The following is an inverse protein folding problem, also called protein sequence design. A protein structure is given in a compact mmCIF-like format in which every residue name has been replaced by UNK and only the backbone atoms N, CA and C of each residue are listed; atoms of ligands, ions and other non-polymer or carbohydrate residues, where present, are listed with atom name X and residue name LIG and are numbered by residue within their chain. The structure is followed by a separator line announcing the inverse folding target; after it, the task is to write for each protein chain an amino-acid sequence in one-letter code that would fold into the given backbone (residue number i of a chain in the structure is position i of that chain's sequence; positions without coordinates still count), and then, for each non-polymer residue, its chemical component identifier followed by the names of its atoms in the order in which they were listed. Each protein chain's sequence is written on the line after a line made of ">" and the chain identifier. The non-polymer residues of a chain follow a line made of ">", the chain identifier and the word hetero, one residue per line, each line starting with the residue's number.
data_IF_497839371993
#
_entry.id   IF_497839371993
#
_cell.length_a   1.000
_cell.length_b   1.000
_cell.length_c   1.000
_cell.angle_alpha   90.00
_cell.angle_beta   90.00
_cell.angle_gamma   90.00
#
_symmetry.space_group_name_H-M   'P 1'
#
loop_
_entity.id
_entity.type
_entity.pdbx_description
1 polymer ?
#
# COMPACT_ATOMS: atom_id res chain seq x y z
N UNK A 1 29.72 -8.33 -11.33
CA UNK A 1 28.87 -7.12 -11.17
C UNK A 1 27.48 -6.96 -10.52
N UNK A 2 26.80 -6.84 -9.80
CA UNK A 2 26.35 -5.67 -9.85
C UNK A 2 25.59 -5.42 -8.46
N UNK A 3 26.09 -4.75 -7.42
CA UNK A 3 25.46 -4.53 -6.64
C UNK A 3 24.44 -3.44 -7.16
N UNK A 4 23.07 -3.42 -6.97
CA UNK A 4 22.53 -2.20 -7.29
C UNK A 4 21.50 -0.91 -6.18
N UNK A 5 21.91 0.43 -6.25
CA UNK A 5 21.27 1.07 -5.58
C UNK A 5 19.71 0.95 -5.59
N UNK A 6 19.16 0.61 -3.94
CA UNK A 6 17.87 0.14 -3.77
C UNK A 6 17.35 0.80 -2.82
N UNK A 7 16.09 1.36 -2.72
CA UNK A 7 15.27 1.58 -1.82
C UNK A 7 14.68 0.23 -0.99
N UNK A 8 15.46 0.09 0.28
CA UNK A 8 14.96 -0.96 1.44
C UNK A 8 13.41 -0.80 1.50
N UNK A 9 12.41 -2.14 0.76
CA UNK A 9 11.09 -2.18 1.43
C UNK A 9 10.95 -2.63 2.38
N UNK A 10 9.60 -2.54 3.16
CA UNK A 10 9.50 -2.74 4.43
C UNK A 10 8.63 -4.11 3.77
N UNK A 11 9.09 -5.46 4.21
CA UNK A 11 8.44 -6.71 3.79
C UNK A 11 7.53 -7.18 5.33
N UNK A 12 6.61 -7.91 5.21
CA UNK A 12 6.10 -8.81 6.20
C UNK A 12 6.84 -9.06 6.75
N UNK A 13 6.62 -9.18 8.11
CA UNK A 13 7.19 -10.30 8.87
C UNK A 13 6.63 -11.55 8.90
N UNK A 14 7.31 -12.28 8.44
CA UNK A 14 7.25 -13.84 7.74
C UNK A 14 6.51 -14.43 6.52
N UNK A 15 5.94 -15.45 6.66
CA UNK A 15 5.24 -15.74 5.35
C UNK A 15 3.77 -15.65 6.24
N UNK A 16 2.84 -15.17 5.42
CA UNK A 16 1.90 -15.88 5.29
C UNK A 16 1.13 -17.74 5.99
N UNK A 17 0.31 -17.92 5.81
CA UNK A 17 -0.42 -19.13 5.87
C UNK A 17 -1.12 -19.90 4.87
N UNK A 18 -0.19 -20.73 4.27
CA UNK A 18 -0.84 -20.73 2.72
C UNK A 18 -1.91 -21.51 2.45
N UNK A 19 -2.37 -22.11 3.61
CA UNK A 19 -3.69 -22.45 3.78
C UNK A 19 -4.70 -21.08 4.04
N UNK A 20 -4.72 -20.62 4.46
CA UNK A 20 -5.36 -19.31 5.02
C UNK A 20 -5.66 -18.80 3.68
N UNK A 21 -4.18 -18.17 3.14
CA UNK A 21 -4.04 -17.11 1.83
C UNK A 21 -4.84 -17.92 0.60
N UNK A 22 -4.78 -19.51 1.00
CA UNK A 22 -5.64 -19.90 -0.42
C UNK A 22 -7.27 -19.83 0.03
N UNK A 23 -7.53 -20.27 0.82
CA UNK A 23 -9.13 -20.18 1.72
C UNK A 23 -9.69 -18.44 0.93
N UNK A 24 -8.80 -17.77 1.70
CA UNK A 24 -8.85 -16.10 1.72
C UNK A 24 -8.96 -15.92 -0.27
N UNK A 25 -8.07 -16.20 -1.09
CA UNK A 25 -7.83 -15.67 -2.40
C UNK A 25 -9.35 -16.20 -3.18
N UNK A 26 -9.93 -17.45 -2.72
CA UNK A 26 -11.15 -17.97 -3.73
C UNK A 26 -12.22 -17.45 -2.90
N UNK A 27 -12.64 -17.01 -1.42
CA UNK A 27 -13.46 -16.31 -1.27
C UNK A 27 -14.02 -14.94 -1.74
N UNK A 28 -12.85 -14.50 -1.77
CA UNK A 28 -12.50 -13.18 -3.05
C UNK A 28 -12.92 -13.37 -4.50
N UNK A 29 -12.42 -14.49 -5.26
CA UNK A 29 -12.76 -15.12 -6.47
C UNK A 29 -15.03 -14.70 -6.50
N UNK A 30 -14.72 -15.74 -5.59
CA UNK A 30 -16.35 -15.92 -5.55
C UNK A 30 -17.07 -14.54 -5.45
N UNK A 31 -17.01 -13.66 -4.28
CA UNK A 31 -17.36 -12.13 -4.46
C UNK A 31 -17.46 -11.68 -5.93
N UNK A 32 -16.44 -11.94 -6.47
CA UNK A 32 -15.83 -11.36 -7.68
C UNK A 32 -16.65 -11.69 -8.77
N UNK A 33 -16.88 -13.06 -8.77
CA UNK A 33 -17.73 -13.65 -9.82
C UNK A 33 -19.12 -13.19 -9.76
N UNK A 34 -19.80 -12.85 -8.40
CA UNK A 34 -20.63 -12.75 -8.13
C UNK A 34 -21.20 -11.06 -8.67
N UNK A 35 -20.52 -10.46 -8.11
CA UNK A 35 -20.41 -8.85 -8.56
C UNK A 35 -20.29 -8.70 -10.26
N UNK A 36 -19.50 -9.66 -10.70
CA UNK A 36 -19.69 -9.89 -12.06
C UNK A 36 -20.99 -10.27 -12.82
N UNK A 37 -22.00 -10.91 -12.28
CA UNK A 37 -22.99 -11.58 -12.34
C UNK A 37 -24.13 -10.33 -12.16
N UNK A 38 -23.78 -9.55 -11.18
CA UNK A 38 -25.25 -8.06 -10.67
C UNK A 38 -25.49 -9.01 -9.57
N UNK A 39 -24.97 -9.69 -8.64
CA UNK A 39 -25.96 -10.70 -7.54
C UNK A 39 -25.57 -9.82 -6.62
N UNK A 40 -24.51 -8.79 -6.80
CA UNK A 40 -24.07 -8.08 -5.37
C UNK A 40 -23.50 -6.89 -6.32
N UNK A 41 -23.13 -5.83 -4.85
CA UNK A 41 -22.30 -5.06 -5.07
C UNK A 41 -21.36 -4.79 -4.70
N UNK A 42 -19.62 -5.18 -5.26
CA UNK A 42 -18.42 -5.29 -4.45
C UNK A 42 -17.54 -3.99 -4.60
N UNK A 43 -17.28 -3.30 -3.09
CA UNK A 43 -16.82 -1.91 -2.64
C UNK A 43 -15.20 -2.84 -2.42
N UNK A 44 -14.16 -2.26 -2.73
CA UNK A 44 -12.99 -2.49 -2.13
C UNK A 44 -13.03 -1.08 -1.38
N UNK A 45 -12.21 -1.30 0.39
CA UNK A 45 -12.26 -0.21 1.47
C UNK A 45 -11.08 -0.34 1.75
N UNK A 46 -10.13 0.77 1.78
CA UNK A 46 -8.72 0.81 2.24
C UNK A 46 -8.31 2.26 3.28
N UNK A 47 -7.72 2.49 4.02
CA UNK A 47 -7.51 4.08 4.80
C UNK A 47 -5.83 4.19 4.59
N UNK A 48 -5.83 5.19 4.53
CA UNK A 48 -4.22 5.84 4.17
C UNK A 48 -4.19 7.01 5.06
N UNK A 49 -3.19 7.25 5.84
CA UNK A 49 -2.42 8.00 6.64
C UNK A 49 -1.50 9.10 6.01
N UNK A 50 -1.98 10.61 6.27
CA UNK A 50 -1.06 11.23 5.23
C UNK A 50 -0.59 12.47 6.80
N UNK A 51 0.59 12.40 6.72
CA UNK A 51 1.16 13.76 7.16
C UNK A 51 2.38 14.70 7.01
N UNK A 52 2.77 15.95 7.15
CA UNK A 52 3.60 16.37 6.46
C UNK A 52 4.99 16.29 7.41
N UNK A 53 5.19 14.74 8.18
CA UNK A 53 6.32 14.66 8.12
C UNK A 53 6.75 13.61 7.06
N UNK A 54 7.61 14.08 6.48
CA UNK A 54 8.22 13.06 5.43
C UNK A 54 9.05 11.97 6.10
N UNK A 55 8.73 10.63 4.79
CA UNK A 55 9.85 9.34 5.49
C UNK A 55 10.87 9.79 4.95
N UNK A 56 11.84 9.54 5.86
CA UNK A 56 13.37 9.95 5.36
C UNK A 56 13.87 8.11 4.60
N UNK A 57 14.23 8.52 3.36
CA UNK A 57 14.51 7.64 2.86
C UNK A 57 16.54 7.62 3.04
N UNK A 58 17.11 6.37 2.77
CA UNK A 58 18.26 6.80 2.24
C UNK A 58 18.73 7.14 0.86
N UNK A 59 19.14 7.86 0.85
CA UNK A 59 19.93 8.69 -1.00
C UNK A 59 21.20 8.65 -0.88
N UNK A 60 22.01 8.40 -2.09
CA UNK A 60 23.31 8.74 -2.38
C UNK A 60 23.08 10.25 -2.49
N UNK A 61 23.90 10.56 -1.82
CA UNK A 61 24.32 12.30 -1.73
C UNK A 61 25.51 12.81 -2.07
N UNK A 62 26.07 13.42 -2.39
CA UNK A 62 27.39 14.00 -2.98
C UNK A 62 28.43 14.61 -1.76
N UNK A 63 29.31 14.61 -1.51
CA UNK A 63 30.24 14.88 -0.51
C UNK A 63 30.29 16.12 0.17
N UNK A 64 29.59 16.22 0.75
CA UNK A 64 29.43 18.12 1.60
C UNK A 64 28.21 18.63 0.61
N UNK A 65 27.08 17.82 0.07
CA UNK A 65 25.69 17.95 0.10
C UNK A 65 24.99 17.53 0.72
N UNK A 66 24.11 18.40 1.79
CA UNK A 66 22.82 18.09 2.17
C UNK A 66 21.60 17.81 1.46
N UNK A 67 20.99 16.71 1.09
CA UNK A 67 19.59 16.80 0.36
C UNK A 67 18.73 17.00 2.00
N UNK A 68 17.87 17.83 1.88
CA UNK A 68 17.24 18.59 2.71
C UNK A 68 15.50 17.99 2.38
N UNK A 69 14.94 17.98 3.20
CA UNK A 69 13.59 17.34 2.73
C UNK A 69 12.61 18.54 4.04
N UNK A 70 11.55 19.12 3.28
CA UNK A 70 10.97 20.18 3.86
C UNK A 70 9.74 19.44 5.19
N UNK A 71 9.55 19.65 6.23
CA UNK A 71 8.94 19.14 7.15
C UNK A 71 8.45 19.95 8.13
N UNK A 72 6.80 19.73 8.31
CA UNK A 72 6.15 20.76 9.04
C UNK A 72 5.14 19.61 10.21
N UNK A 73 5.01 20.34 11.30
CA UNK A 73 4.50 20.15 12.01
C UNK A 73 2.81 19.70 11.78
N UNK A 74 2.43 18.43 11.69
CA UNK A 74 0.40 18.09 11.32
C UNK A 74 -0.14 17.84 11.59
N UNK A 75 -0.91 16.95 12.20
CA UNK A 75 -1.70 16.20 12.77
C UNK A 75 -1.96 14.97 11.37
N UNK A 76 -1.87 13.86 11.54
CA UNK A 76 -2.33 12.50 10.47
C UNK A 76 -3.98 12.63 10.34
N UNK A 77 -3.94 12.77 9.09
CA UNK A 77 -4.73 12.89 8.25
C UNK A 77 -5.49 11.44 7.79
N UNK A 78 -6.81 10.43 8.61
CA UNK A 78 -6.67 9.17 7.51
C UNK A 78 -7.76 9.54 6.15
N UNK A 79 -7.42 9.38 5.29
CA UNK A 79 -8.48 9.16 3.97
C UNK A 79 -9.17 7.86 4.48
N UNK A 80 -10.07 7.65 4.11
CA UNK A 80 -10.96 6.74 3.89
C UNK A 80 -11.51 6.27 1.95
N UNK A 81 -10.65 5.18 1.58
CA UNK A 81 -11.63 5.21 -0.13
C UNK A 81 -12.09 4.28 0.07
N UNK A 82 -12.98 3.84 -0.95
CA UNK A 82 -14.02 3.48 -1.56
C UNK A 82 -14.10 3.11 -2.81
N UNK A 83 -13.71 2.00 -3.30
CA UNK A 83 -13.42 1.60 -4.62
C UNK A 83 -14.17 0.74 -5.48
N UNK A 84 -15.22 1.00 -6.64
CA UNK A 84 -15.72 0.14 -6.92
C UNK A 84 -14.90 -0.77 -8.81
N UNK A 85 -15.22 -1.66 -8.75
CA UNK A 85 -14.96 -2.17 -10.33
C UNK A 85 -15.62 -1.50 -11.84
N UNK A 86 -17.14 -1.27 -10.95
CA UNK A 86 -17.64 -0.47 -12.38
C UNK A 86 -17.59 1.45 -12.17
N UNK A 87 -16.93 1.62 -11.43
CA UNK A 87 -16.56 3.09 -11.63
C UNK A 87 -17.48 4.00 -11.20
N UNK A 88 -18.17 3.68 -10.34
CA UNK A 88 -19.51 4.43 -10.22
C UNK A 88 -18.93 5.48 -8.73
#
# INVERSE_FOLDING_TARGET
>A
MAFSWRRVRKGLKGEPDPEEYQQKKQALHDLQQQAAQGILDLYYFDESGFCFTPYLPYAWQEKGQTIRLESGPSKRVNVLGFLSKNNE
#
